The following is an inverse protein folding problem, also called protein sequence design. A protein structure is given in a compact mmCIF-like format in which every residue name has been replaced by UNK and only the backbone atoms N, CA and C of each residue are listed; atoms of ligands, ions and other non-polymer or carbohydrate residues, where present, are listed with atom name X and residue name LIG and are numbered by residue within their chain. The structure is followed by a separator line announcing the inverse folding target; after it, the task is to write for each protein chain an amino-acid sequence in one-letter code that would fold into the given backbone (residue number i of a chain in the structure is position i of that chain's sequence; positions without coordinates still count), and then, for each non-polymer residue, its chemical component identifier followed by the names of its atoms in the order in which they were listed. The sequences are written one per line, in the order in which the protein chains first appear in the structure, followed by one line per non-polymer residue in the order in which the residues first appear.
data_IF_089924681854
#
_entry.id   IF_089924681854
#
_cell.length_a   1.000
_cell.length_b   1.000
_cell.length_c   1.000
_cell.angle_alpha   90.00
_cell.angle_beta   90.00
_cell.angle_gamma   90.00
#
_symmetry.space_group_name_H-M   'P 1'
#
loop_
_entity.id
_entity.type
_entity.pdbx_description
1 polymer ?
#
# COMPACT_ATOMS: atom_id res chain seq x y z
N UNK A 1 13.71 27.06 23.52
CA UNK A 1 14.59 25.63 24.09
C UNK A 1 13.27 24.55 23.80
N UNK A 2 13.05 23.73 22.70
CA UNK A 2 11.84 23.01 22.72
C UNK A 2 11.88 22.51 21.32
N UNK A 3 12.57 22.01 20.70
CA UNK A 3 12.48 21.58 19.15
C UNK A 3 13.10 20.54 18.82
N UNK A 4 13.19 19.55 19.83
CA UNK A 4 13.35 18.33 19.26
C UNK A 4 12.67 16.81 19.38
N UNK A 5 11.11 17.22 19.11
CA UNK A 5 9.96 16.25 19.16
C UNK A 5 9.63 15.96 18.08
N UNK A 6 9.60 16.80 16.74
CA UNK A 6 9.38 16.45 15.67
C UNK A 6 9.66 15.43 14.23
N UNK A 7 11.47 15.00 15.04
CA UNK A 7 11.65 14.70 14.06
C UNK A 7 11.52 12.98 14.20
N UNK A 8 10.29 12.30 14.90
CA UNK A 8 10.09 11.09 15.18
C UNK A 8 9.24 10.43 14.63
N UNK A 9 8.47 11.38 13.48
CA UNK A 9 7.15 10.54 13.59
C UNK A 9 6.86 10.75 11.68
N UNK A 10 7.51 10.36 10.75
CA UNK A 10 7.10 10.20 9.61
C UNK A 10 8.44 8.36 9.63
N UNK A 11 9.23 8.10 10.48
CA UNK A 11 9.90 7.22 10.69
C UNK A 11 9.31 6.23 11.71
N UNK A 12 7.96 6.37 12.55
CA UNK A 12 7.12 5.69 13.53
C UNK A 12 7.25 4.14 13.06
N UNK A 13 7.67 3.54 12.32
CA UNK A 13 7.60 2.38 12.29
C UNK A 13 8.49 1.48 11.77
N UNK A 14 9.69 2.05 11.63
CA UNK A 14 10.89 1.52 11.41
C UNK A 14 11.62 0.49 12.64
N UNK A 15 11.25 -0.28 13.16
CA UNK A 15 11.79 -1.60 13.66
C UNK A 15 12.87 -1.50 12.26
N UNK A 16 14.56 -1.62 12.35
CA UNK A 16 15.43 -1.86 11.32
C UNK A 16 14.54 -2.72 11.12
N UNK A 17 14.28 -2.62 9.67
CA UNK A 17 13.98 -3.95 8.50
C UNK A 17 15.34 -5.01 8.24
N UNK A 18 15.00 -6.15 7.93
CA UNK A 18 16.51 -7.31 8.01
C UNK A 18 17.17 -6.55 6.57
N UNK A 19 17.93 -6.20 6.73
CA UNK A 19 19.01 -5.88 5.43
C UNK A 19 18.56 -6.87 3.94
N UNK A 20 18.03 -6.60 3.40
CA UNK A 20 18.07 -6.67 2.07
C UNK A 20 16.08 -7.10 2.08
N UNK A 21 14.92 -6.77 2.83
CA UNK A 21 14.00 -6.80 2.51
C UNK A 21 13.34 -5.22 2.83
N UNK A 22 12.06 -5.38 2.67
CA UNK A 22 10.95 -4.94 2.52
C UNK A 22 9.68 -4.58 3.57
N UNK A 23 8.91 -4.27 3.95
CA UNK A 23 7.51 -4.57 4.27
C UNK A 23 6.48 -4.09 3.34
N UNK A 24 5.65 -4.81 2.61
CA UNK A 24 4.21 -4.23 2.10
C UNK A 24 3.35 -4.39 3.35
N UNK A 25 2.27 -3.05 3.60
CA UNK A 25 1.54 -3.04 4.40
C UNK A 25 0.31 -2.30 3.13
N UNK A 26 -0.79 -3.60 3.47
CA UNK A 26 -2.52 -2.33 2.30
C UNK A 26 -2.83 -3.46 3.08
N UNK A 27 -4.63 -2.23 2.85
CA UNK A 27 -5.86 -2.92 3.05
C UNK A 27 -5.93 -4.30 4.31
N UNK A 28 -5.56 -3.95 5.23
CA UNK A 28 -5.45 -4.35 6.48
C UNK A 28 -4.46 -5.93 6.72
N UNK A 29 -3.42 -5.98 6.21
CA UNK A 29 -2.50 -6.94 6.12
C UNK A 29 -1.13 -6.45 5.80
N UNK A 30 -0.06 -7.05 6.70
CA UNK A 30 1.42 -6.69 5.58
C UNK A 30 1.98 -8.06 6.07
N UNK A 31 3.28 -7.78 5.08
CA UNK A 31 4.26 -9.23 5.29
C UNK A 31 5.17 -8.71 4.20
N UNK A 32 6.79 -9.35 4.76
CA UNK A 32 7.74 -8.92 4.23
C UNK A 32 8.01 -9.04 2.93
N UNK A 33 9.10 -8.64 2.41
CA UNK A 33 9.26 -9.16 0.39
C UNK A 33 11.12 -8.97 0.31
N UNK A 34 11.64 -9.67 -0.52
CA UNK A 34 12.99 -8.87 -1.09
C UNK A 34 13.05 -7.47 -1.51
N UNK A 35 13.68 -6.48 -0.96
CA UNK A 35 13.75 -5.14 -1.26
C UNK A 35 13.56 -4.66 -2.32
N UNK A 36 13.92 -4.98 -3.42
CA UNK A 36 13.69 -4.99 -4.96
C UNK A 36 12.50 -5.28 -5.58
N UNK A 37 11.46 -5.46 -4.94
CA UNK A 37 9.95 -6.09 -5.33
C UNK A 37 9.61 -4.50 -4.95
N UNK A 38 8.39 -4.11 -5.89
CA UNK A 38 7.61 -2.72 -5.58
C UNK A 38 6.25 -3.46 -6.08
N UNK A 39 5.16 -2.29 -5.18
CA UNK A 39 3.56 -2.63 -6.30
C UNK A 39 3.81 -2.19 -7.59
N UNK A 40 2.96 -3.25 -8.48
CA UNK A 40 3.26 -3.06 -9.76
C UNK A 40 1.56 -2.69 -10.03
N UNK A 41 0.23 -3.19 -9.11
CA UNK A 41 -0.88 -3.60 -9.46
C UNK A 41 -1.75 -3.77 -8.08
N UNK A 42 -2.35 -2.66 -8.00
CA UNK A 42 -3.34 -2.74 -7.06
C UNK A 42 -4.49 -2.77 -7.33
N UNK A 43 -5.57 -3.69 -6.96
CA UNK A 43 -6.90 -3.75 -7.52
C UNK A 43 -7.89 -3.90 -6.60
N UNK A 44 -8.92 -3.75 -6.11
CA UNK A 44 -10.00 -3.81 -5.92
C UNK A 44 -11.01 -4.97 -6.22
N UNK A 45 -11.52 -6.13 -5.52
CA UNK A 45 -11.91 -7.26 -6.35
C UNK A 45 -12.92 -7.12 -5.53
N UNK A 46 -14.29 -7.84 -6.37
CA UNK A 46 -16.23 -7.58 -6.14
C UNK A 46 -15.71 -8.50 -4.08
N UNK A 47 -17.08 -7.72 -3.82
CA UNK A 47 -17.04 -8.43 -2.46
C UNK A 47 -16.17 -8.11 -1.15
N UNK A 48 -15.51 -7.28 -1.91
CA UNK A 48 -14.42 -6.25 -0.68
C UNK A 48 -13.14 -7.32 -0.74
N UNK A 49 -12.99 -7.89 -1.83
CA UNK A 49 -11.26 -8.71 -1.87
C UNK A 49 -10.44 -7.35 -2.58
N UNK A 50 -8.98 -7.57 -2.12
CA UNK A 50 -7.80 -7.14 -2.96
C UNK A 50 -7.43 -7.66 -3.61
N UNK A 51 -6.69 -7.59 -4.31
CA UNK A 51 -5.55 -7.92 -5.11
C UNK A 51 -4.14 -7.02 -5.29
N UNK A 52 -3.06 -7.31 -4.79
CA UNK A 52 -1.81 -6.67 -5.27
C UNK A 52 -0.82 -7.41 -5.91
N UNK A 53 -0.24 -7.00 -7.05
CA UNK A 53 0.71 -7.37 -7.76
C UNK A 53 1.76 -7.21 -7.32
N UNK A 54 3.44 -7.88 -6.80
CA UNK A 54 4.21 -7.21 -6.54
C UNK A 54 5.41 -7.24 -7.90
N UNK A 55 6.34 -6.92 -8.02
CA UNK A 55 7.29 -7.07 -9.87
C UNK A 55 8.48 -6.43 -9.12
N UNK A 56 9.66 -6.73 -9.55
CA UNK A 56 11.29 -6.31 -9.51
C UNK A 56 10.97 -5.79 -11.16
N UNK A 57 12.76 -5.57 -11.36
CA UNK A 57 12.80 -4.75 -12.45
C UNK A 57 12.60 -5.48 -14.08
N UNK A 58 12.25 -7.26 -14.13
CA UNK A 58 12.02 -7.86 -14.89
C UNK A 58 10.68 -8.58 -15.03
N UNK A 59 10.34 -9.02 -14.05
CA UNK A 59 8.76 -9.25 -13.92
C UNK A 59 8.13 -9.67 -12.69
N UNK A 60 7.14 -9.65 -12.73
CA UNK A 60 6.20 -10.23 -11.77
C UNK A 60 6.85 -11.36 -10.63
N UNK A 61 6.74 -10.85 -9.28
CA UNK A 61 7.52 -11.89 -8.45
C UNK A 61 6.29 -12.44 -7.50
N UNK A 62 4.95 -11.49 -7.64
CA UNK A 62 4.41 -11.82 -6.48
C UNK A 62 2.57 -11.47 -6.98
N UNK A 63 2.08 -12.21 -7.30
CA UNK A 63 0.60 -11.86 -6.89
C UNK A 63 -0.19 -12.67 -6.02
N UNK A 64 -0.91 -11.93 -4.99
CA UNK A 64 -1.57 -12.00 -4.08
C UNK A 64 -3.00 -11.38 -3.54
N UNK A 65 -4.20 -12.34 -3.53
CA UNK A 65 -5.23 -11.59 -3.31
C UNK A 65 -5.93 -12.15 -1.62
N UNK A 66 -6.54 -11.23 -1.48
CA UNK A 66 -6.98 -11.28 0.17
C UNK A 66 -8.49 -10.85 0.37
N UNK A 67 -9.56 -11.54 1.21
CA UNK A 67 -10.70 -10.77 1.03
C UNK A 67 -11.25 -11.24 2.44
N UNK A 68 -12.00 -10.41 3.20
CA UNK A 68 -12.45 -10.57 4.67
C UNK A 68 -13.88 -11.19 4.70
N UNK A 69 -13.91 -12.09 4.81
CA UNK A 69 -15.52 -13.58 4.61
C UNK A 69 -16.41 -12.88 5.85
N UNK A 70 -17.56 -12.85 5.72
CA UNK A 70 -18.21 -13.46 6.61
C UNK A 70 -18.53 -14.42 7.38
N UNK A 71 -18.30 -14.94 8.64
CA UNK A 71 -17.97 -16.00 9.28
C UNK A 71 -19.01 -17.25 8.83
N UNK A 72 -20.41 -16.76 8.02
CA UNK A 72 -21.09 -17.46 7.32
C UNK A 72 -20.90 -17.98 6.38
N UNK A 73 -20.27 -17.35 5.46
CA UNK A 73 -19.49 -17.85 4.14
C UNK A 73 -18.25 -18.54 4.04
N UNK A 74 -17.52 -18.88 5.08
CA UNK A 74 -16.35 -19.15 4.87
C UNK A 74 -16.42 -20.89 4.81
N UNK A 75 -17.01 -21.04 3.52
CA UNK A 75 -17.11 -23.01 3.37
C UNK A 75 -15.16 -22.90 2.47
N UNK A 76 -14.03 -22.98 3.44
CA UNK A 76 -12.73 -23.08 3.00
C UNK A 76 -12.21 -23.47 2.11
N UNK A 77 -12.83 -25.07 1.84
CA UNK A 77 -12.26 -26.18 1.11
C UNK A 77 -13.10 -25.21 -0.55
N UNK A 78 -14.09 -25.48 -0.72
CA UNK A 78 -14.64 -24.19 -1.71
C UNK A 78 -14.06 -23.19 -2.02
N UNK A 79 -13.41 -22.20 -1.36
CA UNK A 79 -12.51 -21.00 -1.81
C UNK A 79 -11.27 -21.36 -1.78
N UNK A 80 -10.37 -23.09 -1.93
CA UNK A 80 -9.37 -23.20 -1.75
C UNK A 80 -9.65 -23.30 -3.14
N UNK A 81 -10.13 -24.36 -3.32
CA UNK A 81 -10.23 -25.58 -4.31
C UNK A 81 -10.61 -24.52 -5.99
N UNK A 82 -11.22 -22.90 -5.53
CA UNK A 82 -11.19 -22.27 -6.78
C UNK A 82 -10.21 -21.54 -6.92
N UNK A 83 -9.32 -21.33 -6.00
CA UNK A 83 -7.76 -20.75 -6.58
C UNK A 83 -7.35 -21.51 -7.05
N UNK A 84 -7.25 -23.24 -6.56
CA UNK A 84 -6.24 -24.04 -7.16
C UNK A 84 -6.86 -24.14 -8.21
N UNK A 85 -8.07 -24.23 -8.74
CA UNK A 85 -8.44 -24.33 -10.17
C UNK A 85 -8.05 -23.29 -11.23
N UNK A 86 -7.95 -21.85 -10.49
CA UNK A 86 -7.67 -20.96 -11.00
C UNK A 86 -5.96 -21.21 -11.48
N UNK A 87 -5.22 -21.67 -10.50
CA UNK A 87 -4.10 -21.59 -10.84
C UNK A 87 -3.47 -22.93 -11.66
N UNK A 88 -4.59 -23.73 -11.56
CA UNK A 88 -4.51 -25.26 -12.56
C UNK A 88 -3.97 -25.27 -13.89
N UNK A 89 -3.91 -24.00 -14.53
CA UNK A 89 -3.53 -23.80 -16.05
C UNK A 89 -1.95 -23.61 -15.90
N UNK A 90 -1.78 -23.10 -14.92
CA UNK A 90 0.13 -22.89 -14.70
C UNK A 90 0.36 -23.78 -13.79
N UNK A 91 -0.24 -24.62 -13.22
CA UNK A 91 0.87 -25.87 -12.25
C UNK A 91 0.51 -27.54 -12.97
N UNK A 92 -0.54 -27.44 -14.09
CA UNK A 92 -0.75 -28.81 -14.59
C UNK A 92 0.15 -29.28 -15.19
N UNK A 93 1.63 -28.45 -15.51
CA UNK A 93 2.57 -28.85 -16.30
C UNK A 93 4.00 -29.02 -15.68
N UNK A 94 3.97 -28.88 -13.96
CA UNK A 94 4.87 -29.00 -13.42
C UNK A 94 5.37 -29.87 -13.34
N UNK A 95 6.51 -30.77 -13.62
CA UNK A 95 7.27 -31.93 -13.20
C UNK A 95 7.45 -32.17 -12.06
N UNK A 96 7.66 -31.52 -11.01
CA UNK A 96 7.19 -32.32 -9.69
C UNK A 96 6.86 -31.02 -8.50
N UNK A 97 6.33 -31.68 -7.05
CA UNK A 97 5.66 -30.88 -6.57
C UNK A 97 5.69 -31.14 -5.04
N UNK A 98 5.84 -30.67 -4.41
CA UNK A 98 5.64 -31.09 -2.59
C UNK A 98 5.22 -29.57 -1.92
N UNK A 99 4.55 -30.28 -0.47
CA UNK A 99 4.27 -29.34 0.33
C UNK A 99 5.49 -29.11 0.96
N UNK A 100 5.20 -26.97 0.99
CA UNK A 100 5.95 -26.35 1.79
C UNK A 100 5.99 -26.41 3.32
N UNK A 101 6.40 -27.57 4.21
CA UNK A 101 7.39 -27.43 5.68
C UNK A 101 7.03 -26.82 6.61
N UNK A 102 6.96 -26.05 7.86
CA UNK A 102 7.12 -25.90 8.40
C UNK A 102 6.89 -23.90 8.79
N UNK A 103 5.42 -24.13 7.88
CA UNK A 103 4.36 -23.13 8.01
C UNK A 103 3.86 -22.44 8.99
N UNK A 104 4.03 -21.44 9.98
CA UNK A 104 2.84 -20.78 10.81
C UNK A 104 1.83 -21.73 10.76
N UNK A 105 0.83 -21.42 11.97
CA UNK A 105 -0.81 -22.02 11.78
C UNK A 105 -1.56 -20.72 10.80
N UNK A 106 -2.41 -21.67 10.27
CA UNK A 106 -3.44 -20.80 8.67
C UNK A 106 -3.02 -21.20 7.42
N UNK A 107 -1.47 -21.30 7.44
CA UNK A 107 -0.85 -21.10 5.98
C UNK A 107 -0.96 -22.52 5.58
N UNK A 108 -0.59 -23.09 3.86
CA UNK A 108 -0.79 -23.97 3.69
C UNK A 108 -0.15 -23.63 2.37
N UNK A 109 1.04 -24.28 1.60
CA UNK A 109 1.45 -24.06 0.26
C UNK A 109 2.06 -25.33 -0.63
N UNK A 110 2.19 -25.29 -1.31
CA UNK A 110 2.40 -26.28 -2.05
C UNK A 110 3.56 -25.51 -3.46
N UNK A 111 4.85 -25.89 -3.49
CA UNK A 111 5.79 -25.81 -4.33
C UNK A 111 5.66 -26.13 -5.44
N UNK A 112 5.99 -26.57 -6.57
CA UNK A 112 5.76 -26.65 -7.80
C UNK A 112 7.14 -26.48 -8.81
N UNK A 113 7.40 -27.35 -9.48
CA UNK A 113 8.87 -27.11 -9.69
C UNK A 113 8.99 -27.65 -11.42
N UNK A 114 8.87 -26.82 -12.33
CA UNK A 114 9.18 -27.06 -13.84
C UNK A 114 10.82 -26.90 -14.81
N UNK A 115 10.85 -28.34 -15.46
CA UNK A 115 12.07 -28.24 -16.41
C UNK A 115 12.09 -27.74 -17.61
N UNK A 116 12.53 -27.04 -18.06
CA UNK A 116 12.02 -26.57 -19.65
C UNK A 116 13.69 -27.00 -19.98
N UNK A 117 13.43 -27.03 -21.42
CA UNK A 117 14.79 -27.15 -22.21
C UNK A 117 15.26 -25.76 -23.25
N UNK A 118 15.99 -24.99 -22.73
CA UNK A 118 16.46 -24.15 -23.43
C UNK A 118 17.89 -23.93 -24.05
N UNK A 119 17.98 -23.11 -25.43
CA UNK A 119 19.09 -23.40 -25.36
C UNK A 119 20.45 -22.23 -24.74
N UNK A 120 21.81 -22.17 -24.44
CA UNK A 120 21.99 -21.55 -23.63
C UNK A 120 22.83 -20.27 -24.02
N UNK A 121 23.11 -19.63 -23.64
CA UNK A 121 23.63 -17.73 -23.70
C UNK A 121 24.32 -18.39 -24.84
N UNK A 122 24.86 -18.73 -25.45
CA UNK A 122 25.65 -19.10 -26.73
C UNK A 122 24.87 -19.49 -27.80
N UNK A 123 23.99 -20.14 -28.00
CA UNK A 123 23.05 -20.67 -28.58
C UNK A 123 22.93 -21.81 -28.85
N UNK A 124 24.66 -22.52 -28.45
CA UNK A 124 25.43 -23.85 -29.37
C UNK A 124 24.54 -25.25 -28.41
N UNK A 125 24.05 -25.10 -26.98
CA UNK A 125 24.06 -26.16 -26.69
C UNK A 125 22.52 -25.89 -25.91
N UNK A 126 21.68 -26.82 -25.51
CA UNK A 126 20.95 -27.42 -24.53
C UNK A 126 20.91 -27.26 -23.19
N UNK A 127 20.62 -26.38 -22.44
CA UNK A 127 20.27 -26.51 -20.79
C UNK A 127 18.92 -26.88 -20.60
N UNK A 128 19.14 -27.11 -19.37
CA UNK A 128 17.89 -27.93 -18.30
C UNK A 128 17.70 -25.81 -17.41
N UNK A 129 16.90 -25.72 -18.20
CA UNK A 129 16.28 -24.30 -17.39
C UNK A 129 15.29 -24.91 -16.48
N UNK A 130 15.64 -24.31 -14.72
CA UNK A 130 14.44 -24.67 -14.04
C UNK A 130 13.90 -23.17 -13.52
N UNK A 131 12.62 -23.26 -13.68
CA UNK A 131 11.94 -22.02 -13.12
C UNK A 131 10.42 -23.13 -11.48
N UNK A 132 10.31 -22.42 -10.89
CA UNK A 132 9.41 -22.43 -9.77
C UNK A 132 8.21 -21.48 -9.24
N UNK A 133 7.51 -22.07 -9.27
CA UNK A 133 5.86 -21.47 -8.68
C UNK A 133 5.50 -21.84 -7.00
N UNK A 134 5.21 -21.12 -6.04
CA UNK A 134 4.58 -21.21 -4.92
C UNK A 134 3.42 -21.06 -5.00
N UNK A 135 2.24 -21.65 -4.65
CA UNK A 135 0.95 -21.40 -4.44
C UNK A 135 0.65 -21.53 -3.01
N UNK A 136 0.43 -20.06 -1.82
CA UNK A 136 0.58 -20.42 -0.67
C UNK A 136 -1.29 -19.91 -0.48
N UNK A 137 -1.72 -20.44 0.46
CA UNK A 137 -3.11 -20.03 1.22
C UNK A 137 -3.00 -19.86 2.96
N UNK A 138 -3.73 -18.46 2.95
CA UNK A 138 -3.65 -18.18 4.59
C UNK A 138 -4.91 -18.09 4.75
N UNK A 139 -5.45 -18.45 5.92
CA UNK A 139 -7.05 -18.29 6.59
C UNK A 139 -6.48 -17.91 8.60
N UNK A 140 -7.35 -16.85 8.23
CA UNK A 140 -7.61 -16.73 9.95
C UNK A 140 -8.97 -16.99 10.29
N UNK A 141 -9.09 -17.87 11.28
CA UNK A 141 -10.80 -17.70 11.63
C UNK A 141 -11.26 -17.24 12.51
N UNK A 142 -10.54 -15.86 13.19
CA UNK A 142 -10.43 -15.19 14.64
C UNK A 142 -10.93 -13.87 13.56
N UNK A 143 -10.09 -13.26 12.50
CA UNK A 143 -10.75 -11.86 11.81
C UNK A 143 -11.17 -12.44 10.48
N UNK A 144 -11.17 -13.83 10.11
CA UNK A 144 -12.27 -13.81 8.79
C UNK A 144 -11.39 -13.64 7.62
N UNK A 145 -10.42 -13.75 7.57
CA UNK A 145 -9.78 -13.13 6.46
C UNK A 145 -8.88 -14.45 5.50
N UNK A 146 -9.52 -14.43 4.45
CA UNK A 146 -8.57 -15.48 3.26
C UNK A 146 -7.90 -15.20 2.69
N UNK A 147 -6.19 -15.50 2.34
CA UNK A 147 -5.51 -14.58 1.51
C UNK A 147 -4.81 -15.89 0.37
N UNK A 148 -4.72 -15.54 -0.81
CA UNK A 148 -4.33 -16.59 -1.76
C UNK A 148 -3.07 -16.26 -2.20
N UNK A 149 -1.46 -16.47 -2.29
CA UNK A 149 -0.62 -16.22 -2.54
C UNK A 149 0.28 -16.66 -3.96
N UNK A 150 0.68 -16.20 -4.91
CA UNK A 150 1.58 -16.98 -6.35
C UNK A 150 2.75 -16.50 -6.50
N UNK A 151 3.86 -17.04 -6.02
CA UNK A 151 5.22 -16.82 -6.37
C UNK A 151 5.57 -17.12 -7.52
N UNK A 152 6.53 -16.19 -7.89
CA UNK A 152 7.55 -17.06 -9.34
C UNK A 152 8.82 -16.51 -9.12
N UNK A 153 9.47 -17.74 -9.14
CA UNK A 153 10.83 -17.57 -8.69
C UNK A 153 11.30 -18.33 -10.42
N UNK A 154 12.48 -16.89 -10.74
CA UNK A 154 12.44 -17.52 -11.64
C UNK A 154 14.02 -17.74 -11.77
N UNK A 155 14.99 -18.95 -12.56
CA UNK A 155 16.23 -19.21 -12.87
C UNK A 155 17.14 -18.70 -12.25
N UNK A 156 16.66 -17.16 -12.13
CA UNK A 156 18.37 -16.54 -12.06
C UNK A 156 18.14 -15.59 -10.73
N UNK A 157 17.09 -16.38 -10.05
CA UNK A 157 16.70 -16.15 -8.69
C UNK A 157 17.67 -16.56 -7.84
N UNK A 158 18.88 -15.83 -6.66
CA UNK A 158 19.43 -16.55 -5.82
C UNK A 158 18.55 -17.13 -4.71
N UNK A 159 17.34 -17.09 -4.52
CA UNK A 159 16.15 -17.21 -3.37
C UNK A 159 16.07 -18.68 -3.41
N UNK A 160 15.99 -19.54 -2.13
CA UNK A 160 15.33 -20.17 -2.35
C UNK A 160 13.55 -20.27 -1.99
N UNK A 161 12.75 -21.19 -3.32
CA UNK A 161 11.91 -20.61 -3.08
C UNK A 161 10.88 -21.14 -1.75
N UNK A 162 11.33 -22.20 -1.13
CA UNK A 162 10.65 -22.82 0.69
C UNK A 162 11.00 -21.83 1.70
N UNK A 163 12.39 -20.87 1.39
CA UNK A 163 12.65 -20.11 2.40
C UNK A 163 11.97 -18.59 2.70
N UNK A 164 11.81 -19.31 0.97
CA UNK A 164 10.95 -17.44 0.78
C UNK A 164 9.51 -17.19 0.88
N UNK A 165 8.67 -18.06 0.67
CA UNK A 165 7.35 -18.47 1.46
C UNK A 165 7.67 -18.72 2.70
N UNK A 166 8.28 -19.24 3.39
CA UNK A 166 8.09 -19.31 5.09
C UNK A 166 8.71 -18.21 5.29
N UNK A 167 9.88 -17.43 5.29
CA UNK A 167 9.83 -15.92 5.70
C UNK A 167 8.64 -15.11 5.26
N UNK A 168 7.74 -15.16 4.37
CA UNK A 168 6.81 -14.33 3.89
C UNK A 168 5.36 -14.88 4.88
N UNK A 169 5.85 -16.03 5.20
CA UNK A 169 4.13 -16.73 6.07
C UNK A 169 4.43 -16.27 7.43
N UNK A 170 5.95 -16.05 7.82
CA UNK A 170 6.45 -16.19 9.23
C UNK A 170 5.98 -14.50 9.36
N UNK A 171 6.51 -13.54 8.42
CA UNK A 171 5.93 -11.98 8.87
C UNK A 171 4.79 -11.34 8.42
N UNK A 172 4.14 -12.34 7.94
CA UNK A 172 2.59 -11.83 7.53
C UNK A 172 1.93 -11.60 8.69
N UNK A 173 0.97 -10.62 8.98
CA UNK A 173 0.31 -9.65 9.96
C UNK A 173 -1.02 -9.64 9.44
N UNK A 174 -1.91 -9.84 10.07
CA UNK A 174 -3.64 -9.71 9.40
C UNK A 174 -4.04 -8.34 11.00
N UNK A 175 -4.10 -7.37 10.34
CA UNK A 175 -4.59 -6.47 11.26
C UNK A 175 -5.88 -6.18 11.22
N UNK A 176 -6.39 -7.62 11.16
CA UNK A 176 -8.09 -7.77 11.43
C UNK A 176 -8.54 -6.79 12.55
N UNK A 177 -8.13 -6.76 13.98
CA UNK A 177 -8.79 -6.26 15.15
C UNK A 177 -7.79 -5.01 15.67
N UNK A 178 -7.14 -3.83 14.76
CA UNK A 178 -6.12 -2.74 14.73
C UNK A 178 -7.54 -1.67 14.51
N UNK A 179 -7.17 -0.53 15.63
CA UNK A 179 -7.64 0.69 15.74
C UNK A 179 -7.30 1.50 14.14
N UNK A 180 -6.47 1.39 13.41
CA UNK A 180 -5.68 2.18 12.36
C UNK A 180 -4.80 1.24 11.71
N UNK A 181 -5.44 1.05 10.56
CA UNK A 181 -4.07 -0.10 9.45
C UNK A 181 -3.33 0.64 9.28
N UNK A 182 -2.14 -0.39 9.11
CA UNK A 182 -0.81 0.10 8.41
C UNK A 182 -1.09 0.38 6.57
N UNK A 183 -0.46 1.52 6.15
CA UNK A 183 -0.23 1.22 4.51
C UNK A 183 1.54 1.63 4.73
N UNK A 184 1.80 1.01 3.70
CA UNK A 184 3.75 0.95 3.44
C UNK A 184 3.85 0.68 2.14
N UNK A 185 4.22 0.80 1.55
CA UNK A 185 4.45 0.63 0.02
C UNK A 185 4.90 2.27 -0.77
N UNK A 186 6.35 1.69 -1.52
CA UNK A 186 7.05 2.89 -2.21
C UNK A 186 7.79 3.77 -1.47
N UNK A 187 7.93 3.17 -0.39
CA UNK A 187 8.98 3.98 0.80
C UNK A 187 7.94 5.10 1.57
N UNK A 188 6.65 4.90 1.33
CA UNK A 188 5.79 5.56 2.38
C UNK A 188 5.25 4.78 3.60
N UNK A 189 5.57 5.38 4.57
CA UNK A 189 4.58 4.59 5.57
C UNK A 189 3.26 5.54 6.43
N UNK A 190 2.48 4.87 6.77
CA UNK A 190 1.40 5.72 7.77
C UNK A 190 0.23 4.60 7.99
N UNK A 191 -0.30 5.10 8.95
CA UNK A 191 -1.53 4.60 9.84
C UNK A 191 -3.05 5.58 9.52
N UNK A 192 -3.77 4.65 8.99
CA UNK A 192 -5.17 5.25 8.58
C UNK A 192 -6.24 4.89 9.68
N UNK A 193 -7.46 5.42 10.45
CA UNK A 193 -7.91 4.88 11.12
C UNK A 193 -8.87 3.78 10.23
N UNK A 194 -9.15 2.66 10.82
CA UNK A 194 -9.63 1.53 9.95
C UNK A 194 -11.48 2.21 9.50
N UNK A 195 -11.98 2.95 10.33
CA UNK A 195 -13.21 3.37 9.84
C UNK A 195 -12.92 4.02 8.18
N UNK A 196 -11.81 4.49 7.98
CA UNK A 196 -11.71 4.83 6.86
C UNK A 196 -11.26 4.45 5.47
N UNK A 197 -11.87 4.21 4.43
CA UNK A 197 -12.24 3.20 3.26
C UNK A 197 -10.95 4.53 2.29
N UNK A 198 -10.18 3.39 1.86
CA UNK A 198 -9.46 3.84 0.35
C UNK A 198 -10.68 3.62 -0.78
N UNK A 199 -10.75 4.90 -1.75
CA UNK A 199 -11.74 4.92 -2.47
C UNK A 199 -11.24 5.45 -3.93
N UNK A 200 -9.76 5.58 -4.11
CA UNK A 200 -9.01 5.93 -5.49
C UNK A 200 -7.65 5.93 -5.01
N UNK A 201 -6.82 5.39 -5.76
CA UNK A 201 -5.44 5.51 -6.19
C UNK A 201 -4.88 6.11 -7.42
N UNK A 202 -4.46 6.50 -7.71
CA UNK A 202 -3.63 7.10 -8.56
C UNK A 202 -1.69 7.15 -8.55
N UNK A 203 -1.35 6.35 -9.52
CA UNK A 203 0.34 5.94 -9.09
C UNK A 203 0.86 6.32 -10.25
N UNK A 204 1.09 7.59 -10.58
CA UNK A 204 1.71 7.85 -11.62
C UNK A 204 3.93 7.94 -11.57
N UNK A 205 4.32 8.33 -12.40
CA UNK A 205 5.45 8.42 -12.14
C UNK A 205 5.75 9.58 -11.54
N UNK A 206 6.35 9.50 -10.53
CA UNK A 206 6.82 10.70 -9.44
C UNK A 206 5.60 11.27 -8.71
N UNK A 207 3.93 10.82 -8.73
CA UNK A 207 3.36 11.24 -8.43
C UNK A 207 2.58 10.37 -7.78
N UNK A 208 2.32 10.08 -6.58
CA UNK A 208 1.29 8.85 -5.93
C UNK A 208 0.09 9.35 -5.46
N UNK A 209 -1.10 9.07 -5.73
CA UNK A 209 -2.50 9.95 -4.90
C UNK A 209 -3.19 8.79 -3.97
N UNK A 210 -3.56 8.67 -3.36
CA UNK A 210 -4.56 8.33 -2.38
C UNK A 210 -5.58 8.63 -1.63
N UNK A 211 -6.57 8.62 -1.67
CA UNK A 211 -7.82 9.26 -1.33
C UNK A 211 -8.69 8.11 -0.28
N UNK A 212 -9.08 8.78 0.74
CA UNK A 212 -9.98 7.71 1.60
C UNK A 212 -10.84 8.80 2.03
N UNK A 213 -12.23 8.06 2.24
CA UNK A 213 -13.00 8.75 2.70
C UNK A 213 -13.75 7.46 3.81
N UNK A 214 -14.60 8.61 5.00
CA UNK A 214 -15.11 8.42 6.16
C UNK A 214 -16.33 8.86 5.72
N UNK A 215 -17.78 8.16 5.69
CA UNK A 215 -19.39 9.18 5.75
C UNK A 215 -18.68 10.48 4.25
N UNK A 216 -18.95 11.16 4.65
CA UNK A 216 -19.03 12.34 3.73
C UNK A 216 -17.33 12.86 4.08
N UNK A 217 -16.55 12.61 4.99
CA UNK A 217 -15.54 13.03 5.01
C UNK A 217 -14.27 12.62 3.63
N UNK A 218 -13.34 13.36 3.27
CA UNK A 218 -12.16 13.09 2.44
C UNK A 218 -10.95 13.07 2.61
N UNK A 219 -9.83 12.24 2.83
CA UNK A 219 -8.76 12.36 3.10
C UNK A 219 -7.70 12.53 1.69
N UNK A 220 -7.17 13.64 0.90
CA UNK A 220 -6.66 12.95 -0.17
C UNK A 220 -4.64 12.95 0.69
N UNK A 221 -3.92 12.38 0.32
CA UNK A 221 -2.76 11.87 0.57
C UNK A 221 -1.80 11.58 -0.68
N UNK A 222 -1.30 12.67 -1.36
CA UNK A 222 -0.15 12.88 -2.39
C UNK A 222 1.25 12.78 -1.93
N UNK A 223 1.87 12.01 -2.45
CA UNK A 223 3.55 11.71 -2.39
C UNK A 223 4.29 11.74 -3.58
N UNK A 224 4.85 12.81 -3.30
CA UNK A 224 6.08 13.64 -4.73
C UNK A 224 7.36 12.70 -4.76
N UNK A 225 7.74 12.63 -5.61
CA UNK A 225 9.23 11.23 -5.93
C UNK A 225 9.91 12.72 -6.31
N UNK A 226 11.33 12.87 -6.05
CA UNK A 226 12.19 13.52 -6.70
C UNK A 226 11.62 15.37 -6.63
N UNK A 227 11.43 15.53 -5.10
CA UNK A 227 10.89 17.00 -5.14
C UNK A 227 12.07 17.94 -5.63
N UNK A 228 13.05 18.02 -5.85
CA UNK A 228 14.44 19.14 -6.34
C UNK A 228 13.51 19.26 -7.14
N UNK A 229 13.15 18.17 -8.96
CA UNK A 229 12.49 18.81 -9.54
C UNK A 229 11.71 19.81 -9.68
N UNK A 230 10.84 19.79 -8.88
CA UNK A 230 9.94 20.71 -8.95
C UNK A 230 9.86 22.09 -7.89
N UNK A 231 10.41 21.42 -7.10
CA UNK A 231 10.94 22.50 -5.95
C UNK A 231 11.37 23.74 -6.90
N UNK A 232 11.36 25.02 -7.05
CA UNK A 232 12.47 26.37 -7.39
C UNK A 232 12.90 26.51 -6.36
N UNK A 233 14.23 27.07 -6.78
CA UNK A 233 15.04 27.83 -5.90
C UNK A 233 14.64 28.54 -4.90
N UNK A 234 15.00 28.61 -3.80
CA UNK A 234 14.10 29.86 -2.78
C UNK A 234 12.77 29.73 -3.25
N UNK A 235 11.74 28.35 -3.23
CA UNK A 235 10.27 27.80 -3.29
C UNK A 235 10.36 27.31 -1.81
N UNK A 236 9.29 27.78 -0.85
CA UNK A 236 8.80 26.70 -0.16
C UNK A 236 8.28 25.65 -0.20
N UNK A 237 8.45 24.14 0.42
CA UNK A 237 7.27 23.22 -0.01
C UNK A 237 6.16 24.08 0.68
N UNK A 238 5.74 24.50 1.27
CA UNK A 238 3.98 25.42 1.16
C UNK A 238 3.95 26.06 0.44
N UNK A 239 4.89 26.38 -0.25
CA UNK A 239 4.34 28.03 -1.60
C UNK A 239 4.07 26.90 -2.72
N UNK A 240 5.18 25.75 -2.54
CA UNK A 240 4.76 25.02 -3.99
C UNK A 240 3.21 23.84 -4.13
N UNK A 241 3.21 23.64 -2.50
CA UNK A 241 1.98 22.86 -1.99
C UNK A 241 0.68 23.50 -2.29
N UNK A 242 0.56 24.68 -1.86
CA UNK A 242 -0.34 25.79 -2.23
C UNK A 242 -0.94 26.04 -3.51
N UNK A 243 0.47 26.31 -4.54
CA UNK A 243 0.05 26.00 -6.02
C UNK A 243 -0.63 24.98 -6.67
N UNK A 244 -0.11 23.75 -6.06
CA UNK A 244 -0.73 22.51 -6.71
C UNK A 244 -1.75 22.21 -6.01
N UNK A 245 -1.83 22.20 -4.90
CA UNK A 245 -3.75 22.28 -4.26
C UNK A 245 -4.87 22.82 -4.84
N UNK A 246 -3.87 24.55 -5.11
CA UNK A 246 -5.24 24.89 -5.48
C UNK A 246 -5.41 25.00 -7.24
N UNK A 247 -4.71 24.36 -8.08
CA UNK A 247 -4.93 23.95 -9.14
C UNK A 247 -5.29 23.12 -9.23
N UNK A 248 -5.60 21.90 -8.29
CA UNK A 248 -6.04 20.61 -7.91
C UNK A 248 -7.65 20.51 -8.06
N UNK A 249 -8.14 19.68 -9.12
CA UNK A 249 -9.72 19.77 -9.35
C UNK A 249 -10.35 19.05 -8.45
N UNK A 250 -9.97 18.70 -7.71
CA UNK A 250 -10.47 17.47 -6.71
C UNK A 250 -10.62 18.54 -5.38
N UNK A 251 -10.43 19.24 -4.87
CA UNK A 251 -10.20 20.18 -3.89
C UNK A 251 -11.24 21.57 -4.51
N UNK A 252 -12.28 21.28 -4.92
CA UNK A 252 -13.56 22.23 -4.89
C UNK A 252 -13.78 22.96 -3.59
N UNK A 253 -13.77 24.26 -3.62
CA UNK A 253 -14.17 25.32 -2.77
C UNK A 253 -12.89 26.09 -1.48
N UNK A 254 -11.99 25.19 -0.88
CA UNK A 254 -10.71 26.29 -0.41
C UNK A 254 -10.16 27.06 -0.98
N UNK A 255 -9.59 27.33 -0.73
CA UNK A 255 -8.26 28.03 -1.41
C UNK A 255 -6.70 28.03 -0.11
N UNK A 256 -5.94 27.47 -0.68
CA UNK A 256 -4.46 27.20 0.25
C UNK A 256 -3.65 28.75 0.05
N UNK A 257 -3.27 29.01 1.34
CA UNK A 257 -2.23 29.87 1.60
C UNK A 257 -1.06 29.31 2.41
N UNK A 258 0.50 29.26 1.48
CA UNK A 258 1.28 28.71 2.85
C UNK A 258 1.46 30.10 4.50
N UNK A 259 1.83 29.18 5.19
CA UNK A 259 2.05 29.67 6.35
C UNK A 259 3.65 29.39 7.27
N UNK A 260 4.16 29.20 6.78
CA UNK A 260 5.56 28.81 6.94
C UNK A 260 5.81 28.18 6.19
N UNK A 261 7.15 27.67 6.37
CA UNK A 261 7.81 26.52 5.22
C UNK A 261 7.31 24.79 5.07
N UNK A 262 6.22 24.69 5.90
CA UNK A 262 5.47 23.22 5.60
C UNK A 262 3.92 23.33 6.36
N UNK A 263 3.59 24.63 6.84
CA UNK A 263 2.32 25.07 7.18
C UNK A 263 1.66 25.80 5.92
N UNK A 264 0.20 24.92 5.75
CA UNK A 264 -0.68 25.82 4.95
C UNK A 264 -2.02 26.12 5.52
N UNK A 265 -2.25 27.17 5.48
CA UNK A 265 -4.06 27.78 5.79
C UNK A 265 -4.57 27.58 4.36
N UNK A 266 -5.91 27.47 4.97
CA UNK A 266 -6.92 27.67 3.92
C UNK A 266 -8.26 29.07 4.49
N UNK A 267 -8.75 28.99 3.36
CA UNK A 267 -10.05 30.11 3.26
C UNK A 267 -10.99 29.55 2.44
N UNK A 268 -12.24 30.32 2.48
CA UNK A 268 -13.60 29.30 1.40
C UNK A 268 -13.54 30.43 0.33
N UNK A 269 -13.14 29.87 -0.80
CA UNK A 269 -13.17 30.50 -2.12
C UNK A 269 -14.44 31.77 -2.35
N UNK A 270 -15.49 31.64 -1.72
CA UNK A 270 -16.69 32.25 -2.21
C UNK A 270 -16.96 32.48 -1.01
N UNK A 271 -18.04 33.37 -0.37
CA UNK A 271 -19.41 33.31 0.41
C UNK A 271 -20.46 32.68 -0.33
N UNK A 272 -21.34 32.07 0.78
CA UNK A 272 -22.26 30.85 0.24
C UNK A 272 -23.14 31.67 -1.12
N UNK A 273 -23.28 30.92 -1.86
CA UNK A 273 -24.48 30.99 -2.51
C UNK A 273 -25.19 30.11 -2.92
N UNK A 274 -26.51 30.58 -2.19
CA UNK A 274 -28.15 29.30 -2.49
C UNK A 274 -28.09 28.40 -3.80
N UNK A 275 -27.77 26.98 -3.60
CA UNK A 275 -28.13 26.47 -5.51
C UNK A 275 -27.55 24.88 -5.07
N UNK A 276 -26.21 24.63 -4.57
CA UNK A 276 -25.85 23.32 -4.75
C UNK A 276 -25.22 22.64 -3.85
N UNK A 277 -26.40 21.40 -3.56
CA UNK A 277 -26.23 20.13 -2.75
C UNK A 277 -24.77 20.16 -2.22
N UNK A 278 -23.41 20.01 -3.13
CA UNK A 278 -22.42 19.97 -2.88
C UNK A 278 -21.58 21.00 -1.95
N UNK A 279 -22.50 22.21 -2.04
CA UNK A 279 -21.43 23.27 -1.85
C UNK A 279 -22.37 23.62 0.06
N UNK A 280 -23.53 23.10 0.11
CA UNK A 280 -24.43 22.98 1.51
C UNK A 280 -23.14 21.56 1.94
N UNK A 281 -23.00 20.47 1.56
CA UNK A 281 -21.98 19.60 2.45
C UNK A 281 -20.70 20.18 2.68
N UNK A 282 -20.06 21.10 1.80
CA UNK A 282 -18.67 21.75 1.80
C UNK A 282 -18.49 22.80 2.83
N UNK A 283 -19.80 23.85 3.30
CA UNK A 283 -20.27 24.39 3.98
C UNK A 283 -19.70 24.53 5.43
N UNK A 284 -19.49 23.33 5.97
CA UNK A 284 -19.84 23.05 7.20
C UNK A 284 -18.26 22.17 7.47
N UNK A 285 -17.48 22.16 6.37
CA UNK A 285 -16.26 21.18 6.54
C UNK A 285 -15.11 22.55 6.83
N UNK A 286 -13.78 22.07 7.76
CA UNK A 286 -12.93 22.64 8.06
C UNK A 286 -11.63 21.84 7.07
N UNK A 287 -11.22 22.10 7.32
CA UNK A 287 -9.87 21.28 6.77
C UNK A 287 -8.12 21.21 7.53
N UNK A 288 -7.46 20.11 7.81
CA UNK A 288 -6.46 19.70 8.46
C UNK A 288 -5.35 19.43 6.59
N UNK A 289 -4.61 20.51 6.49
CA UNK A 289 -4.24 20.45 5.53
C UNK A 289 -2.46 21.05 5.62
N UNK A 290 -1.88 20.04 5.13
CA UNK A 290 -0.35 20.56 5.16
C UNK A 290 0.68 19.79 4.41
N UNK A 291 2.27 19.68 4.27
CA UNK A 291 2.81 19.54 3.56
C UNK A 291 3.96 19.13 4.24
N UNK A 292 5.07 18.02 3.81
CA UNK A 292 6.32 17.90 4.88
C UNK A 292 7.22 17.42 3.28
N UNK A 293 8.56 18.07 3.63
CA UNK A 293 9.36 17.57 2.79
C UNK A 293 10.52 16.82 3.66
N UNK A 294 10.96 15.47 3.08
CA UNK A 294 12.16 14.68 3.36
C UNK A 294 12.93 14.74 2.64
N UNK A 295 13.78 15.39 2.82
CA UNK A 295 14.82 15.99 2.39
C UNK A 295 16.26 14.72 2.06
N UNK A 296 16.29 14.11 2.78
CA UNK A 296 16.97 12.78 2.88
C UNK A 296 16.73 12.15 2.12
N UNK A 297 15.38 11.90 1.39
CA UNK A 297 14.70 11.10 0.56
C UNK A 297 14.09 11.94 -0.92
N UNK A 298 14.90 13.27 -0.79
CA UNK A 298 14.19 14.05 -2.27
C UNK A 298 12.28 13.60 -2.37
N UNK A 299 11.54 13.65 -0.86
CA UNK A 299 10.51 13.56 -0.98
C UNK A 299 9.67 14.59 -0.79
N UNK A 300 8.23 15.00 -1.51
CA UNK A 300 7.25 15.66 -0.37
C UNK A 300 6.12 15.08 -0.34
N UNK A 301 5.09 15.36 0.86
CA UNK A 301 4.31 14.98 1.00
C UNK A 301 3.18 15.99 1.20
N UNK A 302 2.13 15.43 0.93
CA UNK A 302 1.19 17.13 1.14
C UNK A 302 -0.18 15.99 1.60
N UNK A 303 -1.00 16.42 1.91
CA UNK A 303 -2.39 16.20 2.46
C UNK A 303 -3.43 17.18 2.79
N UNK A 304 -4.58 16.57 2.33
CA UNK A 304 -5.71 17.73 2.38
C UNK A 304 -7.18 16.20 3.05
N UNK A 305 -7.14 17.08 4.75
CA UNK A 305 -8.27 16.20 5.11
C UNK A 305 -9.26 16.90 5.36
N UNK A 306 -10.57 16.66 5.08
CA UNK A 306 -11.82 17.31 5.16
C UNK A 306 -12.36 16.95 6.83
N UNK A 307 -12.91 17.94 7.62
CA UNK A 307 -13.72 17.43 9.09
C UNK A 307 -14.29 18.41 9.34
N UNK A 308 -15.64 18.18 10.18
CA UNK A 308 -16.45 18.86 11.01
C UNK A 308 -15.98 19.59 12.20
N UNK A 309 -16.10 18.51 12.88
CA UNK A 309 -16.07 19.44 14.57
C UNK A 309 -14.27 19.07 14.74
N UNK A 310 -13.79 19.49 15.75
CA UNK A 310 -12.52 19.34 16.34
C UNK A 310 -12.13 18.14 16.81
N UNK A 311 -13.25 17.37 17.63
CA UNK A 311 -13.93 16.29 17.83
C UNK A 311 -13.61 15.02 16.47
N UNK A 312 -14.29 15.53 15.31
CA UNK A 312 -13.67 14.60 14.41
C UNK A 312 -12.16 14.96 13.98
N UNK A 313 -11.26 15.74 14.08
CA UNK A 313 -9.97 16.24 14.20
C UNK A 313 -9.08 15.14 14.31
N UNK A 314 -9.59 14.61 15.35
CA UNK A 314 -8.46 14.01 16.34
C UNK A 314 -8.55 12.08 15.68
N UNK A 315 -9.64 12.04 14.81
CA UNK A 315 -10.06 10.50 14.39
C UNK A 315 -9.68 10.90 12.95
N UNK A 316 -9.17 12.14 12.35
CA UNK A 316 -8.13 12.15 10.69
C UNK A 316 -7.16 11.08 10.93
N UNK A 317 -7.26 10.64 9.40
CA UNK A 317 -5.76 9.68 9.41
C UNK A 317 -4.61 10.66 9.81
N UNK A 318 -3.76 10.40 11.10
CA UNK A 318 -2.42 11.46 11.20
C UNK A 318 -1.51 10.95 9.87
N UNK A 319 -1.39 12.01 9.17
CA UNK A 319 -0.53 11.85 8.23
C UNK A 319 0.62 12.68 8.98
N UNK A 320 1.35 11.86 9.23
CA UNK A 320 2.70 12.70 9.27
C UNK A 320 3.14 14.24 9.70
N UNK A 321 2.83 14.15 10.67
CA UNK A 321 2.93 15.47 11.08
C UNK A 321 2.79 15.68 12.89
N UNK A 322 1.40 14.79 13.48
CA UNK A 322 1.39 15.34 14.56
C UNK A 322 1.98 14.09 16.14
N UNK A 323 2.69 14.72 16.99
CA UNK A 323 2.66 13.99 17.88
C UNK A 323 1.56 13.85 18.50
N UNK A 324 1.03 12.51 18.71
CA UNK A 324 0.16 12.14 19.59
C UNK A 324 1.02 12.26 20.93
N UNK A 325 0.90 13.18 21.86
CA UNK A 325 1.03 13.32 23.05
C UNK A 325 -0.15 12.23 23.81
#
# INVERSE_FOLDING_TARGET
MKTDSLHNMVGCYAHPLPEGERRIAWQGISFMVPANWDMAVYKSLRRGGHRVELEDEYSIRLESEWIRAHKKQLKLKRIMKRYEDAAKPLTLKADDYHDVPDLPAGWHATHFIFKETAPDASGDKLEIVQHDLVTAFYLCPESSIFGFFLLHIMPEDREEPVALVQRLAASFQDHGKDARLPYELFDIAFRIPRKWALIQTQFDIGVKLMVFTWRLRRCYLWHFSCADIFLKDGQTPAEWACGYLNGARLLKGPVFYPDGDEAIRWKRRKPFLFGHREEIATLCYKYDVGCRLIEAENKLIVWACNYRSESDRDTLPAPLGRAVG
#
